data_IF_862308404479
#
_entry.id   IF_862308404479
#
_cell.length_a   1.000
_cell.length_b   1.000
_cell.length_c   1.000
_cell.angle_alpha   90.00
_cell.angle_beta   90.00
_cell.angle_gamma   90.00
#
_symmetry.space_group_name_H-M   'P 1'
#
loop_
_entity.id
_entity.type
_entity.pdbx_description
1 polymer ?
#
# COMPACT_ATOMS: atom_id res chain seq x y z
N UNK A 1 -24.57 -11.14 -20.99
CA UNK A 1 -24.91 -11.49 -19.77
C UNK A 1 -23.37 -11.15 -19.25
N UNK A 2 -23.22 -9.90 -18.68
CA UNK A 2 -22.16 -8.79 -18.19
C UNK A 2 -21.10 -10.05 -17.04
N UNK A 3 -20.22 -9.61 -17.01
CA UNK A 3 -18.93 -10.31 -16.27
C UNK A 3 -19.35 -9.99 -14.73
N UNK A 4 -19.56 -10.83 -14.02
CA UNK A 4 -19.95 -10.64 -12.77
C UNK A 4 -18.93 -9.81 -11.93
N UNK A 5 -19.28 -8.84 -10.91
CA UNK A 5 -18.31 -7.54 -10.46
C UNK A 5 -17.14 -8.16 -9.41
N UNK A 6 -17.39 -9.23 -8.91
CA UNK A 6 -16.51 -9.83 -8.62
C UNK A 6 -15.25 -10.86 -9.15
N UNK A 7 -15.65 -10.83 -10.52
CA UNK A 7 -14.68 -11.51 -11.64
C UNK A 7 -14.00 -10.42 -12.45
N UNK A 8 -14.57 -9.28 -11.80
CA UNK A 8 -13.95 -7.97 -12.74
C UNK A 8 -12.48 -7.47 -11.77
N UNK A 9 -11.49 -7.14 -12.78
CA UNK A 9 -9.81 -7.17 -12.71
C UNK A 9 -10.12 -5.79 -11.88
N UNK A 10 -10.61 -5.02 -11.93
CA UNK A 10 -10.66 -3.74 -11.11
C UNK A 10 -11.37 -3.91 -9.57
N UNK A 11 -12.08 -5.01 -9.38
CA UNK A 11 -12.84 -5.43 -8.16
C UNK A 11 -11.42 -5.74 -6.77
N UNK A 12 -10.87 -7.09 -7.90
CA UNK A 12 -9.81 -7.45 -7.64
C UNK A 12 -8.70 -7.03 -7.05
N UNK A 13 -8.01 -5.93 -7.56
CA UNK A 13 -7.43 -5.12 -8.05
C UNK A 13 -7.62 -4.00 -6.43
N UNK A 14 -8.81 -3.37 -6.46
CA UNK A 14 -9.18 -2.60 -5.33
C UNK A 14 -8.96 -3.82 -3.92
N UNK A 15 -9.61 -4.89 -3.60
CA UNK A 15 -9.41 -5.75 -2.82
C UNK A 15 -7.97 -6.13 -2.20
N UNK A 16 -6.95 -6.55 -3.40
CA UNK A 16 -5.83 -6.40 -3.21
C UNK A 16 -5.09 -5.04 -2.45
N UNK A 17 -5.52 -4.13 -2.93
CA UNK A 17 -4.76 -2.46 -2.18
C UNK A 17 -5.15 -2.41 -0.91
N UNK A 18 -6.39 -2.82 -0.81
CA UNK A 18 -7.39 -2.79 0.40
C UNK A 18 -6.88 -3.34 1.60
N UNK A 19 -5.98 -4.94 1.38
CA UNK A 19 -5.00 -5.34 2.03
C UNK A 19 -3.76 -5.30 2.65
N UNK A 20 -3.27 -4.43 1.32
CA UNK A 20 -1.70 -4.14 1.53
C UNK A 20 -2.37 -2.31 2.69
N UNK A 21 -2.88 -2.13 2.21
CA UNK A 21 -3.37 -0.81 3.16
C UNK A 21 -3.53 -1.13 4.73
N UNK A 22 -4.07 -2.15 5.06
CA UNK A 22 -4.35 -2.74 6.10
C UNK A 22 -2.83 -3.21 6.47
N UNK A 23 -2.21 -3.92 5.91
CA UNK A 23 -0.28 -4.61 6.49
C UNK A 23 -0.10 -2.98 6.68
N UNK A 24 0.23 -2.00 5.75
CA UNK A 24 1.02 -0.87 6.50
C UNK A 24 0.37 0.00 7.72
N UNK A 25 -0.63 -0.15 7.89
CA UNK A 25 -1.56 0.25 8.84
C UNK A 25 -0.80 -0.33 10.15
N UNK A 26 -0.70 -1.58 9.72
CA UNK A 26 -0.69 -2.95 11.11
C UNK A 26 0.76 -2.49 11.39
N UNK A 27 2.16 -2.06 10.60
CA UNK A 27 3.75 -1.70 10.58
C UNK A 27 3.68 -0.23 11.09
N UNK A 28 2.84 0.84 10.84
CA UNK A 28 3.25 1.65 11.25
C UNK A 28 2.60 1.63 13.13
N UNK A 29 1.57 0.60 13.26
CA UNK A 29 1.02 0.74 14.84
C UNK A 29 2.09 0.00 15.29
N UNK A 30 3.06 -1.07 15.24
CA UNK A 30 3.83 -1.59 15.41
C UNK A 30 5.24 -1.20 15.98
N UNK A 31 5.31 -0.13 14.58
CA UNK A 31 6.35 1.49 14.92
C UNK A 31 5.88 1.92 16.07
N UNK A 32 5.13 2.78 16.47
CA UNK A 32 4.54 3.20 17.41
C UNK A 32 4.78 2.84 18.88
N UNK A 33 4.51 1.47 18.71
CA UNK A 33 4.58 0.55 19.65
C UNK A 33 6.40 0.62 20.77
N UNK A 34 7.12 0.63 19.46
CA UNK A 34 8.50 0.00 19.85
C UNK A 34 8.90 2.17 20.31
N UNK A 35 8.38 2.55 19.64
CA UNK A 35 8.66 4.33 20.43
C UNK A 35 8.02 4.09 21.77
N UNK A 36 6.92 4.09 21.87
CA UNK A 36 6.24 4.13 23.38
C UNK A 36 7.08 3.51 24.58
N UNK A 37 7.99 1.84 23.82
CA UNK A 37 8.74 1.30 24.76
C UNK A 37 9.94 1.54 25.18
N UNK A 38 10.21 3.11 24.25
CA UNK A 38 11.84 3.50 24.70
C UNK A 38 11.67 4.05 26.23
N UNK A 39 12.31 3.92 26.81
CA UNK A 39 12.49 4.55 28.35
C UNK A 39 13.13 5.91 28.23
N UNK A 40 12.43 6.79 28.46
CA UNK A 40 12.62 8.09 28.83
C UNK A 40 13.99 8.81 29.28
N UNK A 41 14.75 7.44 30.00
CA UNK A 41 15.78 7.73 30.72
C UNK A 41 16.83 7.38 29.74
N UNK A 42 16.39 6.62 28.10
CA UNK A 42 18.01 6.49 27.17
C UNK A 42 18.15 8.20 26.97
N UNK A 43 19.18 8.45 27.49
CA UNK A 43 20.04 9.76 27.12
C UNK A 43 21.43 9.94 26.75
N UNK A 44 21.56 10.38 26.05
CA UNK A 44 23.19 11.06 25.43
C UNK A 44 23.13 10.53 23.97
N UNK A 45 24.31 10.82 23.10
CA UNK A 45 24.62 10.93 22.30
C UNK A 45 24.25 9.64 21.38
N UNK A 46 24.44 8.16 21.76
CA UNK A 46 23.97 7.40 21.22
C UNK A 46 22.44 7.09 21.28
N UNK A 47 21.71 7.56 22.21
CA UNK A 47 20.16 7.36 22.08
C UNK A 47 19.71 8.75 21.28
N UNK A 48 20.05 9.26 20.55
CA UNK A 48 20.42 10.84 19.85
C UNK A 48 20.02 9.73 18.26
N UNK A 49 21.63 9.50 18.63
CA UNK A 49 22.07 8.56 17.31
C UNK A 49 20.79 7.95 16.67
N UNK A 50 20.11 7.12 17.36
CA UNK A 50 19.84 5.87 17.19
C UNK A 50 17.99 6.53 17.08
N UNK A 51 17.60 7.44 17.54
CA UNK A 51 16.37 8.23 17.37
C UNK A 51 16.58 8.86 15.71
N UNK A 52 17.58 9.46 15.70
CA UNK A 52 17.85 10.14 14.42
C UNK A 52 17.52 8.74 13.40
N UNK A 53 18.39 7.85 13.58
CA UNK A 53 18.24 6.73 12.72
C UNK A 53 16.93 5.44 12.39
N UNK A 54 16.52 5.76 13.66
CA UNK A 54 15.00 5.44 13.28
C UNK A 54 13.89 5.84 12.80
N UNK A 55 14.15 7.75 13.20
CA UNK A 55 13.01 8.49 12.41
C UNK A 55 13.41 8.48 10.89
N UNK A 56 14.99 8.19 10.34
CA UNK A 56 15.06 7.99 9.22
C UNK A 56 14.86 7.09 8.58
N UNK A 57 14.51 6.13 9.02
CA UNK A 57 14.12 4.74 8.60
C UNK A 57 12.43 4.66 8.47
N UNK A 58 12.22 5.22 9.33
CA UNK A 58 10.23 5.55 9.53
C UNK A 58 10.08 6.74 8.49
N UNK A 59 10.97 7.66 8.02
CA UNK A 59 10.32 8.53 6.64
C UNK A 59 10.54 7.65 5.51
N UNK A 60 11.59 7.09 5.13
CA UNK A 60 11.66 6.24 4.15
C UNK A 60 10.70 5.35 3.68
N UNK A 61 10.50 4.43 4.81
CA UNK A 61 9.25 3.55 5.55
C UNK A 61 7.56 4.19 5.12
N UNK A 62 7.64 5.09 5.63
CA UNK A 62 5.94 6.12 5.32
C UNK A 62 6.24 6.92 3.92
N UNK A 63 6.95 6.85 3.24
CA UNK A 63 7.45 7.33 1.75
C UNK A 63 7.14 6.44 0.67
N UNK A 64 7.61 5.11 1.00
CA UNK A 64 6.95 3.53 0.22
C UNK A 64 5.47 3.55 0.78
N UNK A 65 5.03 3.67 1.82
CA UNK A 65 3.38 3.47 1.69
C UNK A 65 2.80 4.47 1.20
N UNK A 66 3.07 5.83 1.32
CA UNK A 66 2.56 6.87 0.47
C UNK A 66 2.39 6.79 -0.94
N UNK A 67 3.02 5.90 -1.23
CA UNK A 67 3.29 5.54 -2.86
C UNK A 67 2.43 4.95 -3.30
N UNK A 68 2.00 3.86 -2.62
CA UNK A 68 0.39 3.27 -2.86
C UNK A 68 -0.42 3.12 -3.06
N UNK A 69 -1.10 4.19 -2.82
CA UNK A 69 -1.88 4.97 -3.48
C UNK A 69 -2.01 5.27 -4.62
N UNK A 70 -0.79 5.63 -5.04
CA UNK A 70 -0.72 6.16 -6.68
C UNK A 70 -0.68 5.21 -7.87
N UNK A 71 0.33 4.26 -7.29
CA UNK A 71 0.46 2.86 -7.69
C UNK A 71 -0.78 1.97 -7.98
N UNK A 72 -1.76 2.13 -6.68
CA UNK A 72 -2.95 1.44 -6.99
C UNK A 72 -4.23 2.20 -7.88
N UNK A 73 -4.07 3.36 -8.44
CA UNK A 73 -4.58 4.03 -8.81
C UNK A 73 -3.98 3.86 -10.42
N UNK A 74 -3.05 3.69 -10.46
CA UNK A 74 -2.44 3.24 -12.10
C UNK A 74 -2.62 1.75 -12.43
N UNK A 75 -3.04 1.09 -11.53
CA UNK A 75 -2.70 -0.32 -11.77
C UNK A 75 -4.47 -0.88 -11.76
N UNK A 76 -5.44 -0.14 -11.22
CA UNK A 76 -6.85 -0.05 -11.46
C UNK A 76 -7.32 0.19 -13.00
N UNK A 77 -6.80 1.65 -12.67
CA UNK A 77 -6.88 1.99 -14.29
C UNK A 77 -6.09 1.33 -15.51
N UNK A 78 -5.30 0.77 -15.26
CA UNK A 78 -4.86 -0.41 -16.04
C UNK A 78 -5.20 -1.72 -16.45
N UNK A 79 -6.19 -1.95 -15.47
CA UNK A 79 -6.90 -3.47 -15.48
C UNK A 79 -8.28 -3.16 -16.05
N UNK A 80 -8.63 -1.52 -15.83
CA UNK A 80 -9.79 -1.53 -16.60
C UNK A 80 -9.75 -1.40 -18.20
N UNK A 81 -8.78 -0.92 -18.64
CA UNK A 81 -8.19 -0.98 -19.81
C UNK A 81 -8.26 -1.87 -20.67
N UNK A 82 -7.34 -3.02 -19.79
CA UNK A 82 -7.20 -4.36 -20.08
C UNK A 82 -8.52 -5.06 -20.55
N UNK A 83 -9.50 -5.16 -19.19
CA UNK A 83 -10.87 -5.31 -19.45
C UNK A 83 -12.05 -4.83 -20.61
N UNK A 84 -11.84 -3.90 -20.85
CA UNK A 84 -11.93 -3.10 -21.87
C UNK A 84 -11.70 -3.72 -23.15
N UNK A 85 -10.84 -3.75 -23.60
CA UNK A 85 -9.63 -4.36 -24.42
C UNK A 85 -10.12 -5.88 -24.51
N UNK A 86 -9.92 -6.96 -24.03
CA UNK A 86 -10.94 -8.24 -23.71
C UNK A 86 -12.30 -8.35 -24.42
N UNK A 87 -13.26 -7.16 -23.41
CA UNK A 87 -14.35 -6.92 -23.88
C UNK A 87 -15.08 -6.49 -25.64
N UNK A 88 -14.25 -5.53 -26.03
CA UNK A 88 -13.78 -5.90 -27.35
C UNK A 88 -13.97 -6.22 -28.48
N UNK A 89 -12.51 -7.35 -28.14
CA UNK A 89 -12.19 -8.71 -28.29
C UNK A 89 -13.42 -9.61 -28.88
N UNK A 90 -14.05 -9.84 -27.57
CA UNK A 90 -15.63 -11.05 -27.12
C UNK A 90 -16.23 -10.60 -28.48
N UNK A 91 -16.51 -9.33 -28.40
CA UNK A 91 -17.69 -9.06 -29.32
C UNK A 91 -17.50 -8.65 -30.99
N UNK A 92 -16.17 -8.18 -31.32
CA UNK A 92 -15.91 -7.77 -32.79
C UNK A 92 -15.32 -8.98 -33.18
N UNK A 93 -15.82 -10.16 -32.96
CA UNK A 93 -15.47 -11.60 -34.02
C UNK A 93 -16.86 -12.15 -33.92
N UNK A 94 -17.50 -11.34 -35.28
CA UNK A 94 -18.36 -12.14 -35.80
C UNK A 94 -18.47 -11.90 -37.23
#
# INVERSE_FOLDING_TARGET
MGIPQEDRLDYACRQDMNAIESAANEIRTAIRNVESMMPKTWIGKKADNWRTDHDGRMKRLKTLFDSFPAEENRLVEKARQDQAKMNQKMHGGG
#
